data_IF_364031424012
#
_entry.id   IF_364031424012
#
_cell.length_a   1.000
_cell.length_b   1.000
_cell.length_c   1.000
_cell.angle_alpha   90.00
_cell.angle_beta   90.00
_cell.angle_gamma   90.00
#
_symmetry.space_group_name_H-M   'P 1'
#
loop_
_entity.id
_entity.type
_entity.pdbx_description
1 polymer ?
#
# COMPACT_ATOMS: atom_id res chain seq x y z
N UNK A 1 -19.16 -12.44 41.18
CA UNK A 1 -18.17 -12.15 39.89
C UNK A 1 -17.37 -13.38 39.80
N UNK A 2 -17.81 -14.09 38.07
CA UNK A 2 -17.38 -14.84 37.61
C UNK A 2 -15.73 -14.65 38.04
N UNK A 3 -14.52 -15.86 37.77
CA UNK A 3 -13.12 -15.61 37.73
C UNK A 3 -13.32 -14.90 36.15
N UNK A 4 -12.15 -13.99 36.17
CA UNK A 4 -11.58 -13.56 34.87
C UNK A 4 -11.36 -14.34 33.88
N UNK A 5 -12.02 -14.69 32.76
CA UNK A 5 -11.11 -15.48 31.48
C UNK A 5 -10.71 -14.47 30.66
N UNK A 6 -10.01 -15.52 29.69
CA UNK A 6 -9.27 -14.75 27.97
C UNK A 6 -11.01 -14.05 27.38
N UNK A 7 -11.81 -15.20 27.31
CA UNK A 7 -12.89 -14.14 26.54
C UNK A 7 -13.63 -12.86 27.30
N UNK A 8 -13.55 -12.56 28.32
CA UNK A 8 -14.16 -11.36 29.15
C UNK A 8 -12.87 -10.63 28.59
N UNK A 9 -11.76 -10.79 28.35
CA UNK A 9 -10.61 -9.78 28.11
C UNK A 9 -11.03 -9.25 26.55
N UNK A 10 -11.27 -10.12 25.91
CA UNK A 10 -11.40 -10.17 24.48
C UNK A 10 -12.70 -9.33 24.29
N UNK A 11 -13.88 -9.22 24.85
CA UNK A 11 -15.28 -9.10 24.84
C UNK A 11 -14.61 -7.19 25.12
N UNK A 12 -14.16 -7.13 26.61
CA UNK A 12 -13.81 -6.39 26.90
C UNK A 12 -13.05 -5.19 26.05
N UNK A 13 -11.89 -5.60 25.24
CA UNK A 13 -10.97 -5.00 24.25
C UNK A 13 -11.27 -4.79 22.95
N UNK A 14 -12.43 -5.44 22.72
CA UNK A 14 -13.18 -5.87 21.41
C UNK A 14 -12.21 -6.15 20.68
N UNK A 15 -11.38 -7.11 20.61
CA UNK A 15 -9.94 -7.09 19.63
C UNK A 15 -10.84 -7.82 18.55
N UNK A 16 -12.03 -8.58 18.44
CA UNK A 16 -12.45 -9.45 17.49
C UNK A 16 -12.90 -7.90 16.52
N UNK A 17 -13.53 -7.16 16.80
CA UNK A 17 -14.17 -5.97 16.01
C UNK A 17 -13.18 -5.25 15.20
N UNK A 18 -11.54 -5.06 15.72
CA UNK A 18 -10.95 -4.39 15.01
C UNK A 18 -9.62 -4.53 14.20
N UNK A 19 -9.80 -6.17 14.88
CA UNK A 19 -8.67 -7.11 14.39
C UNK A 19 -8.49 -7.36 13.31
N UNK A 20 -9.32 -7.28 12.37
CA UNK A 20 -9.97 -8.45 11.08
C UNK A 20 -9.58 -9.63 11.27
N UNK A 21 -9.43 -10.53 11.83
CA UNK A 21 -8.66 -11.71 12.25
C UNK A 21 -7.17 -11.73 12.17
N UNK A 22 -6.28 -10.38 12.41
CA UNK A 22 -5.16 -10.99 12.20
C UNK A 22 -4.62 -10.69 13.95
N UNK A 23 -5.41 -10.55 14.89
CA UNK A 23 -5.17 -10.40 16.16
C UNK A 23 -6.42 -10.78 17.00
N UNK A 24 -5.42 -12.00 17.81
CA UNK A 24 -6.87 -12.62 18.66
C UNK A 24 -6.01 -12.97 20.07
N UNK A 25 -7.17 -12.80 20.80
CA UNK A 25 -6.53 -13.69 22.41
C UNK A 25 -6.37 -15.00 23.02
N UNK A 26 -5.25 -15.44 23.20
CA UNK A 26 -4.88 -16.78 23.37
C UNK A 26 -5.72 -17.43 24.43
N UNK A 27 -5.88 -18.74 25.09
CA UNK A 27 -5.95 -19.10 26.29
C UNK A 27 -5.46 -19.40 27.33
N UNK A 28 -4.36 -18.37 26.93
CA UNK A 28 -3.09 -18.09 28.15
C UNK A 28 -3.73 -16.83 28.45
N UNK A 29 -4.31 -15.93 27.71
CA UNK A 29 -4.59 -14.95 27.62
C UNK A 29 -3.76 -13.77 27.28
N UNK A 30 -2.69 -14.17 26.56
CA UNK A 30 -1.88 -13.32 25.51
C UNK A 30 -2.54 -13.00 23.75
N UNK A 31 -1.66 -11.76 24.01
CA UNK A 31 -2.17 -11.30 22.42
C UNK A 31 -1.41 -12.38 21.24
N UNK A 32 -2.03 -13.04 20.24
CA UNK A 32 -1.59 -13.53 19.18
C UNK A 32 -1.63 -12.51 18.33
N UNK A 33 -0.88 -13.08 17.16
CA UNK A 33 -0.88 -11.93 15.45
C UNK A 33 -1.11 -13.36 14.45
N UNK A 34 -1.82 -13.38 13.83
CA UNK A 34 -2.40 -14.42 12.79
C UNK A 34 -2.26 -13.12 11.48
N UNK A 35 -1.04 -13.74 11.11
CA UNK A 35 -0.76 -12.83 9.83
C UNK A 35 -1.46 -12.66 8.97
N UNK A 36 -2.19 -14.09 7.88
CA UNK A 36 -2.58 -14.41 6.95
C UNK A 36 -4.41 -14.06 7.60
N UNK A 37 -4.34 -13.88 8.29
CA UNK A 37 -5.84 -13.06 8.73
C UNK A 37 -6.95 -14.21 9.19
N UNK A 38 -6.72 -15.84 8.86
CA UNK A 38 -7.30 -16.60 8.92
C UNK A 38 -7.36 -17.77 9.91
N UNK A 39 -7.84 -18.23 10.37
CA UNK A 39 -8.27 -19.64 11.68
C UNK A 39 -7.10 -20.74 11.46
N UNK A 40 -6.48 -20.88 9.99
CA UNK A 40 -5.41 -21.74 9.68
C UNK A 40 -4.02 -21.26 9.52
N UNK A 41 -4.40 -19.74 9.73
CA UNK A 41 -2.76 -18.70 9.57
C UNK A 41 -1.84 -19.01 11.48
N UNK A 42 -0.79 -19.65 11.06
CA UNK A 42 0.55 -19.45 12.03
C UNK A 42 0.00 -18.40 13.20
N UNK A 43 -0.42 -19.15 14.54
CA UNK A 43 -0.29 -18.00 16.04
C UNK A 43 1.11 -17.72 16.15
N UNK A 44 1.12 -16.43 16.46
CA UNK A 44 2.29 -15.93 17.28
C UNK A 44 2.19 -15.30 18.45
N UNK A 45 2.47 -15.78 19.33
CA UNK A 45 2.73 -15.45 21.14
C UNK A 45 3.29 -14.28 20.73
N UNK A 46 2.68 -12.40 20.88
CA UNK A 46 3.34 -11.43 20.92
C UNK A 46 4.40 -11.53 22.20
N UNK A 47 4.34 -11.72 23.01
CA UNK A 47 4.53 -12.20 24.77
C UNK A 47 6.13 -12.84 24.25
N UNK A 48 5.82 -13.86 23.68
CA UNK A 48 7.00 -15.25 23.50
C UNK A 48 8.15 -14.42 22.89
N UNK A 49 7.68 -13.63 21.28
CA UNK A 49 8.00 -13.30 20.74
C UNK A 49 9.10 -11.75 21.21
N UNK A 50 8.51 -10.99 22.10
CA UNK A 50 9.20 -9.95 22.83
C UNK A 50 9.91 -10.50 23.64
N UNK A 51 9.44 -11.30 24.73
CA UNK A 51 11.06 -11.90 25.14
C UNK A 51 12.07 -12.87 24.68
N UNK A 52 11.52 -13.51 23.38
CA UNK A 52 12.66 -13.87 22.50
C UNK A 52 13.71 -12.61 22.16
N UNK A 53 12.81 -11.74 21.63
CA UNK A 53 14.11 -10.39 21.29
C UNK A 53 14.32 -9.61 22.23
N UNK A 54 14.33 -9.55 23.43
CA UNK A 54 14.88 -9.02 24.73
C UNK A 54 15.88 -10.14 25.16
N UNK A 55 15.75 -11.57 24.85
CA UNK A 55 16.80 -12.27 25.31
C UNK A 55 18.27 -11.82 24.65
N UNK A 56 17.96 -11.30 22.93
CA UNK A 56 18.82 -11.41 21.42
C UNK A 56 19.39 -10.11 22.33
N UNK A 57 19.59 -9.21 22.94
CA UNK A 57 19.75 -8.01 23.62
C UNK A 57 18.93 -6.64 23.21
N UNK A 58 18.15 -6.61 22.40
CA UNK A 58 17.49 -5.86 21.83
C UNK A 58 16.28 -5.07 22.75
N UNK A 59 16.06 -3.86 23.51
CA UNK A 59 15.88 -3.14 24.25
C UNK A 59 14.35 -2.71 23.27
N UNK A 60 13.06 -2.37 24.40
CA UNK A 60 12.36 -2.06 24.09
C UNK A 60 12.19 0.12 23.93
N UNK A 61 11.68 1.35 22.66
CA UNK A 61 10.79 0.21 22.12
C UNK A 61 11.32 -0.52 20.87
N UNK A 62 10.42 -1.39 21.03
CA UNK A 62 10.67 -2.30 19.80
C UNK A 62 9.08 -1.62 18.81
N UNK A 63 9.51 -1.74 17.49
CA UNK A 63 8.08 -2.00 16.27
C UNK A 63 8.58 -3.25 15.66
N UNK A 64 7.25 -4.27 15.62
CA UNK A 64 7.06 -5.06 15.09
C UNK A 64 6.46 -4.87 14.48
N UNK A 65 6.94 -5.66 12.71
CA UNK A 65 6.24 -5.50 11.25
C UNK A 65 6.01 -6.96 11.13
N UNK A 66 4.47 -7.37 10.51
CA UNK A 66 3.94 -8.80 9.92
C UNK A 66 3.49 -8.80 8.78
N UNK A 67 4.56 -8.98 8.25
CA UNK A 67 4.61 -9.08 6.35
C UNK A 67 3.37 -9.97 5.83
N UNK A 68 3.07 -10.92 6.58
CA UNK A 68 1.59 -11.92 6.41
C UNK A 68 0.62 -10.16 6.12
N UNK A 69 -0.05 -9.69 7.02
CA UNK A 69 -0.90 -8.69 7.19
C UNK A 69 -0.74 -8.22 6.16
N UNK A 70 0.27 -7.40 5.42
CA UNK A 70 0.48 -6.76 4.46
C UNK A 70 0.30 -7.91 3.00
N UNK A 71 0.71 -8.72 2.68
CA UNK A 71 0.26 -9.62 1.84
C UNK A 71 -1.14 -9.91 1.67
N UNK A 72 -2.03 -9.80 2.86
CA UNK A 72 -3.13 -10.91 3.07
C UNK A 72 -3.92 -9.61 2.71
N UNK A 73 -3.87 -8.31 3.18
CA UNK A 73 -4.38 -6.94 3.04
C UNK A 73 -4.81 -6.90 1.09
N UNK A 74 -3.40 -7.02 0.45
CA UNK A 74 -4.25 -7.01 -0.90
C UNK A 74 -4.38 -7.84 -1.51
N UNK A 75 -4.23 -9.50 -1.10
CA UNK A 75 -4.84 -10.20 -1.45
C UNK A 75 -6.60 -9.90 -1.30
N UNK A 76 -7.09 -9.49 0.17
CA UNK A 76 -8.28 -9.06 0.18
C UNK A 76 -8.88 -8.41 -0.91
N UNK A 77 -8.32 -7.19 -0.74
CA UNK A 77 -8.27 -5.87 -1.75
C UNK A 77 -8.65 -6.49 -3.19
N UNK A 78 -7.72 -7.38 -4.13
CA UNK A 78 -8.22 -8.00 -5.04
C UNK A 78 -9.22 -9.20 -5.34
N UNK A 79 -9.72 -9.77 -4.40
CA UNK A 79 -10.35 -10.96 -4.04
C UNK A 79 -12.24 -9.88 -4.39
N UNK A 80 -11.97 -8.95 -3.32
CA UNK A 80 -13.09 -8.36 -3.22
C UNK A 80 -13.84 -7.49 -4.30
N UNK A 81 -12.50 -6.79 -5.04
CA UNK A 81 -13.07 -6.46 -6.52
C UNK A 81 -13.18 -7.01 -7.82
N UNK A 82 -12.39 -8.80 -7.87
CA UNK A 82 -12.56 -9.64 -8.45
C UNK A 82 -14.09 -10.19 -8.14
N UNK A 83 -14.24 -10.47 -6.86
CA UNK A 83 -16.09 -10.78 -6.97
C UNK A 83 -16.86 -9.62 -7.13
N UNK A 84 -17.10 -8.76 -6.97
CA UNK A 84 -17.79 -7.50 -8.11
C UNK A 84 -17.22 -7.34 -9.57
N UNK A 85 -16.77 -7.55 -9.80
CA UNK A 85 -16.40 -7.46 -11.40
C UNK A 85 -16.79 -8.48 -11.90
N UNK A 86 -17.02 -9.90 -10.98
CA UNK A 86 -18.08 -10.86 -11.66
C UNK A 86 -19.32 -10.73 -11.29
N UNK A 87 -19.66 -10.32 -10.29
CA UNK A 87 -21.14 -10.14 -9.82
C UNK A 87 -21.93 -9.01 -10.80
N UNK A 88 -21.08 -8.28 -11.21
CA UNK A 88 -21.49 -7.10 -12.37
C UNK A 88 -21.06 -7.04 -13.74
N UNK A 89 -20.15 -8.45 -14.17
CA UNK A 89 -19.94 -8.77 -15.56
C UNK A 89 -18.78 -7.63 -15.94
N UNK A 90 -17.90 -7.22 -15.00
CA UNK A 90 -16.99 -6.06 -15.56
C UNK A 90 -16.12 -6.05 -16.20
N UNK A 91 -15.67 -6.68 -17.81
CA UNK A 91 -14.78 -6.82 -18.41
C UNK A 91 -13.43 -6.60 -18.01
N UNK A 92 -13.27 -5.10 -17.62
CA UNK A 92 -11.64 -4.98 -17.55
C UNK A 92 -10.86 -5.40 -15.95
N UNK A 93 -10.16 -5.08 -16.12
CA UNK A 93 -9.22 -5.45 -14.94
C UNK A 93 -9.17 -4.47 -13.79
N UNK A 94 -9.13 -4.68 -12.46
CA UNK A 94 -8.95 -3.84 -11.23
C UNK A 94 -7.50 -3.66 -11.28
N UNK A 95 -6.63 -2.77 -10.99
CA UNK A 95 -5.51 -2.72 -10.43
C UNK A 95 -5.38 -1.71 -9.62
N UNK A 96 -4.45 -2.07 -8.51
CA UNK A 96 -4.15 -1.55 -7.45
C UNK A 96 -3.16 -0.53 -7.34
N UNK A 97 -3.15 0.37 -6.58
CA UNK A 97 -1.91 1.32 -6.89
C UNK A 97 -1.67 1.49 -5.29
N UNK A 98 -0.71 1.83 -4.48
CA UNK A 98 -0.13 2.24 -2.87
C UNK A 98 0.25 3.52 -3.29
N UNK A 99 -0.19 4.60 -2.80
CA UNK A 99 0.43 5.51 -2.44
C UNK A 99 1.55 5.75 -1.46
N UNK A 100 2.86 5.69 -1.87
CA UNK A 100 3.89 5.32 -1.06
C UNK A 100 4.20 6.66 0.41
N UNK A 101 3.54 7.94 -0.14
CA UNK A 101 3.09 8.84 1.18
C UNK A 101 3.05 8.36 2.51
N UNK A 102 1.98 7.01 2.63
CA UNK A 102 1.55 6.23 3.24
C UNK A 102 2.37 5.62 4.25
N UNK A 103 3.40 4.93 4.13
CA UNK A 103 4.92 4.27 4.39
C UNK A 103 5.65 4.39 3.61
N UNK A 104 6.57 5.23 3.40
CA UNK A 104 7.85 5.16 2.28
C UNK A 104 8.89 3.89 2.79
N UNK A 105 8.51 3.14 3.76
CA UNK A 105 9.62 1.93 4.33
C UNK A 105 9.97 0.92 2.92
N UNK A 106 10.65 0.95 2.04
CA UNK A 106 11.43 -0.27 1.26
C UNK A 106 10.70 -1.54 1.62
N UNK A 107 10.86 -2.08 2.51
CA UNK A 107 10.15 -3.54 3.35
C UNK A 107 8.90 -3.06 3.36
N UNK A 108 7.99 -2.15 3.77
CA UNK A 108 6.11 -2.53 3.13
C UNK A 108 6.25 -1.92 1.67
N UNK A 109 7.05 -1.26 1.15
CA UNK A 109 6.45 -0.95 -0.65
C UNK A 109 6.71 -2.55 -1.29
N UNK A 110 7.80 -3.12 -0.90
CA UNK A 110 8.17 -4.03 -1.64
C UNK A 110 7.44 -5.55 -1.47
N UNK A 111 7.10 -5.69 0.06
CA UNK A 111 6.40 -7.04 0.32
C UNK A 111 4.91 -6.34 -0.25
N UNK A 112 4.33 -5.49 -0.41
CA UNK A 112 3.28 -4.90 -1.34
C UNK A 112 3.11 -4.71 -2.62
N UNK A 113 3.89 -4.46 -3.65
CA UNK A 113 4.51 -5.06 -4.52
C UNK A 113 4.69 -6.29 -5.05
N UNK A 114 5.31 -6.87 -4.52
CA UNK A 114 5.48 -8.44 -4.51
C UNK A 114 4.51 -9.07 -4.26
N UNK A 115 3.61 -8.87 -3.53
CA UNK A 115 2.55 -9.88 -3.58
C UNK A 115 1.13 -9.66 -4.92
N UNK A 116 1.30 -7.95 -4.84
CA UNK A 116 0.48 -7.77 -6.10
C UNK A 116 0.89 -7.77 -7.43
N UNK A 117 2.17 -8.00 -7.84
CA UNK A 117 2.57 -8.30 -9.02
C UNK A 117 1.84 -9.25 -9.73
N UNK A 118 1.23 -10.46 -9.43
CA UNK A 118 0.40 -11.11 -10.15
C UNK A 118 -0.66 -10.14 -10.99
N UNK A 119 -1.02 -9.08 -10.67
CA UNK A 119 -2.35 -8.09 -10.85
C UNK A 119 -2.21 -7.06 -11.29
N UNK A 120 -0.69 -6.86 -11.47
CA UNK A 120 0.15 -5.69 -11.81
C UNK A 120 0.01 -4.66 -11.39
N UNK A 121 0.22 -4.59 -10.02
CA UNK A 121 -0.34 -3.50 -8.42
C UNK A 121 0.97 -2.44 -8.81
N UNK A 122 0.51 -1.00 -9.04
CA UNK A 122 1.08 0.00 -9.29
C UNK A 122 1.40 0.69 -7.93
N UNK A 123 2.05 1.70 -8.22
CA UNK A 123 2.47 2.79 -6.81
C UNK A 123 2.11 3.93 -7.37
N UNK A 124 1.54 4.95 -6.22
CA UNK A 124 1.83 6.29 -6.47
C UNK A 124 2.68 7.24 -5.53
N UNK A 125 2.89 8.44 -6.16
CA UNK A 125 3.73 9.57 -5.88
C UNK A 125 3.35 10.66 -5.80
N UNK A 126 3.34 11.49 -4.48
CA UNK A 126 3.17 12.80 -4.39
C UNK A 126 4.04 13.83 -4.81
N UNK A 127 5.80 13.36 -4.79
CA UNK A 127 6.98 14.40 -4.87
C UNK A 127 7.96 13.85 -6.07
N UNK A 128 8.93 14.51 -6.27
CA UNK A 128 10.35 14.14 -6.61
C UNK A 128 10.98 13.33 -6.04
N UNK A 129 11.47 13.44 -4.51
CA UNK A 129 11.87 12.60 -4.07
C UNK A 129 11.37 11.05 -3.46
N UNK A 130 10.24 11.12 -3.55
CA UNK A 130 8.99 9.52 -3.71
C UNK A 130 9.10 8.91 -4.97
N UNK A 131 8.94 9.98 -6.26
CA UNK A 131 9.30 8.93 -7.53
C UNK A 131 10.38 8.53 -7.39
N UNK A 132 11.90 9.24 -6.90
CA UNK A 132 12.87 8.88 -7.19
C UNK A 132 13.42 7.48 -6.19
N UNK A 133 12.63 7.84 -5.10
CA UNK A 133 12.33 6.35 -4.15
C UNK A 133 11.82 4.87 -4.88
N UNK A 134 10.92 5.28 -5.47
CA UNK A 134 10.26 4.17 -6.35
C UNK A 134 10.94 3.93 -7.26
N UNK A 135 11.72 4.83 -8.04
CA UNK A 135 12.80 4.49 -9.12
C UNK A 135 13.60 3.46 -8.50
N UNK A 136 14.24 3.27 -7.13
CA UNK A 136 15.17 2.47 -7.47
C UNK A 136 14.73 1.13 -6.30
N UNK A 137 13.72 0.40 -6.72
CA UNK A 137 13.28 -0.26 -5.89
C UNK A 137 12.62 -1.35 -7.28
N UNK A 138 12.43 -2.20 -7.10
CA UNK A 138 12.38 -3.73 -7.80
C UNK A 138 10.41 -3.45 -8.08
N UNK A 139 9.69 -2.68 -9.08
CA UNK A 139 8.60 -2.74 -9.00
C UNK A 139 7.76 -3.69 -10.28
N UNK A 140 8.36 -4.85 -10.80
CA UNK A 140 8.10 -5.74 -11.20
C UNK A 140 8.33 -5.89 -12.50
N UNK A 141 7.38 -6.59 -13.57
CA UNK A 141 7.45 -6.66 -15.05
C UNK A 141 6.78 -5.22 -15.87
N UNK A 142 6.03 -4.70 -15.34
CA UNK A 142 5.22 -3.98 -15.79
C UNK A 142 5.20 -2.79 -14.66
N UNK A 143 6.16 -2.09 -14.86
CA UNK A 143 5.50 -1.12 -13.27
C UNK A 143 5.07 -0.02 -13.82
N UNK A 144 3.86 0.56 -12.92
CA UNK A 144 2.72 1.56 -12.81
C UNK A 144 2.84 2.67 -12.09
N UNK A 145 3.34 3.40 -12.58
CA UNK A 145 4.27 4.82 -11.63
C UNK A 145 3.06 6.09 -11.84
N UNK A 146 2.13 6.03 -10.90
CA UNK A 146 0.88 7.64 -10.74
C UNK A 146 2.08 8.59 -10.33
N UNK A 147 2.06 9.66 -10.91
CA UNK A 147 2.73 10.77 -10.46
C UNK A 147 2.00 12.21 -10.14
N UNK A 148 1.45 12.02 -8.85
CA UNK A 148 0.50 13.52 -8.47
C UNK A 148 1.29 14.57 -8.12
N UNK A 149 0.78 15.51 -7.05
CA UNK A 149 1.33 16.44 -6.07
C UNK A 149 1.75 17.95 -7.13
N UNK A 150 2.69 18.65 -6.64
CA UNK A 150 3.27 19.73 -7.43
C UNK A 150 4.43 19.04 -8.52
N UNK A 151 4.43 19.03 -9.68
CA UNK A 151 5.29 19.27 -10.32
C UNK A 151 6.13 20.47 -10.92
N UNK A 152 7.50 20.73 -10.34
CA UNK A 152 8.40 21.61 -11.01
C UNK A 152 8.99 20.81 -12.71
N UNK A 153 9.49 21.41 -13.19
CA UNK A 153 10.55 20.75 -14.38
C UNK A 153 10.73 19.62 -14.30
N UNK A 154 12.19 19.73 -13.39
CA UNK A 154 12.94 18.33 -13.06
C UNK A 154 11.53 17.11 -12.68
N UNK A 155 10.72 17.40 -11.72
CA UNK A 155 10.09 16.16 -11.85
C UNK A 155 9.00 15.61 -13.03
N UNK A 156 8.81 16.66 -13.91
CA UNK A 156 8.06 16.12 -15.39
C UNK A 156 9.39 15.08 -15.78
N UNK A 157 10.54 16.43 -16.15
CA UNK A 157 11.52 15.37 -16.99
C UNK A 157 12.18 14.18 -16.17
N UNK A 158 12.31 13.99 -14.92
CA UNK A 158 12.74 12.92 -13.98
C UNK A 158 11.41 11.89 -14.09
N UNK A 159 10.28 12.26 -14.39
CA UNK A 159 9.24 10.76 -14.73
C UNK A 159 9.05 10.87 -16.16
N UNK A 160 9.30 11.34 -17.35
CA UNK A 160 9.08 11.09 -18.56
C UNK A 160 10.72 10.28 -18.84
N UNK A 161 11.91 10.83 -18.38
CA UNK A 161 12.98 9.96 -18.51
C UNK A 161 12.91 8.69 -17.78
N UNK A 162 12.05 8.42 -16.82
CA UNK A 162 11.76 6.96 -16.14
C UNK A 162 10.94 5.99 -16.96
N UNK A 163 10.66 6.43 -17.79
CA UNK A 163 9.64 5.86 -19.03
C UNK A 163 10.53 5.53 -19.93
N UNK A 164 11.83 5.38 -20.30
CA UNK A 164 13.02 4.64 -21.12
C UNK A 164 13.69 3.93 -20.05
N UNK A 165 12.99 3.72 -18.98
CA UNK A 165 13.90 2.65 -18.50
C UNK A 165 12.38 1.73 -18.32
N UNK A 166 11.56 1.40 -18.99
CA UNK A 166 10.26 0.31 -18.92
C UNK A 166 9.26 0.88 -18.34
N UNK A 167 9.09 1.80 -17.17
CA UNK A 167 8.31 2.37 -16.26
C UNK A 167 7.07 3.44 -16.61
N UNK A 168 6.13 2.97 -16.68
CA UNK A 168 4.99 2.94 -16.99
C UNK A 168 4.50 4.51 -16.32
N UNK A 169 5.07 5.51 -16.41
CA UNK A 169 4.92 7.11 -15.53
C UNK A 169 3.42 7.60 -16.32
N UNK A 170 2.30 8.22 -15.37
CA UNK A 170 1.71 8.88 -15.54
C UNK A 170 1.19 10.04 -14.97
N UNK A 171 1.86 10.87 -15.89
CA UNK A 171 1.52 12.83 -15.11
C UNK A 171 0.11 12.97 -15.28
N UNK A 172 0.13 13.26 -13.62
CA UNK A 172 -1.92 13.56 -13.40
C UNK A 172 -1.64 15.13 -13.25
N UNK A 173 -2.69 15.40 -14.29
CA UNK A 173 -2.80 16.94 -14.20
C UNK A 173 -3.28 17.44 -13.19
N UNK A 174 -3.02 17.89 -12.01
CA UNK A 174 -4.47 19.31 -11.63
C UNK A 174 -4.35 20.30 -11.83
N UNK A 175 -3.72 21.31 -12.56
CA UNK A 175 -3.79 22.28 -12.77
C UNK A 175 -3.27 22.32 -14.33
N UNK A 176 -4.19 23.25 -15.09
CA UNK A 176 -3.90 22.76 -16.71
C UNK A 176 -2.85 24.10 -16.85
N UNK A 177 -2.46 24.94 -16.46
CA UNK A 177 -0.86 25.29 -16.70
C UNK A 177 0.49 24.03 -16.59
N UNK A 178 0.11 22.77 -15.96
CA UNK A 178 1.15 22.29 -15.73
C UNK A 178 1.18 21.05 -17.40
N UNK A 179 0.15 21.45 -17.83
CA UNK A 179 0.04 20.31 -19.55
C UNK A 179 1.07 21.36 -19.99
N UNK A 180 1.04 22.73 -20.64
CA UNK A 180 1.98 23.12 -20.92
C UNK A 180 3.80 22.83 -20.51
N UNK A 181 3.79 22.39 -19.38
CA UNK A 181 5.46 22.08 -18.80
C UNK A 181 5.38 20.91 -19.32
N UNK A 182 4.88 19.41 -19.06
CA UNK A 182 4.42 18.63 -19.36
C UNK A 182 4.99 18.42 -20.88
N UNK A 183 4.38 19.22 -21.77
CA UNK A 183 4.04 19.09 -23.54
C UNK A 183 5.83 19.48 -24.06
N UNK A 184 6.14 20.68 -23.60
CA UNK A 184 7.59 21.83 -23.14
C UNK A 184 8.71 20.43 -22.64
N UNK A 185 8.65 19.07 -21.60
CA UNK A 185 9.67 18.94 -21.18
C UNK A 185 10.03 17.27 -22.48
N UNK A 186 8.34 16.44 -22.86
CA UNK A 186 8.33 15.83 -23.77
C UNK A 186 8.84 15.99 -25.12
N UNK A 187 8.57 17.11 -25.36
CA UNK A 187 9.19 17.76 -26.98
C UNK A 187 10.64 17.28 -26.66
N UNK A 188 11.56 18.44 -25.63
CA UNK A 188 12.73 18.21 -25.37
C UNK A 188 13.41 17.48 -25.15
N UNK A 189 12.64 16.19 -24.36
CA UNK A 189 13.30 14.93 -24.36
C UNK A 189 12.99 14.08 -25.57
N UNK A 190 12.20 14.26 -26.64
CA UNK A 190 11.55 13.38 -27.41
C UNK A 190 11.45 12.16 -26.53
N UNK A 191 10.20 11.81 -25.89
CA UNK A 191 9.37 11.32 -24.88
C UNK A 191 8.09 11.11 -24.89
N UNK A 192 6.88 10.52 -25.39
CA UNK A 192 6.05 10.81 -25.20
C UNK A 192 5.19 10.78 -23.82
N UNK A 193 4.65 11.34 -23.63
CA UNK A 193 3.91 11.51 -21.53
C UNK A 193 2.59 10.67 -22.30
N UNK A 194 2.63 9.76 -20.84
CA UNK A 194 0.96 9.44 -20.41
C UNK A 194 0.39 10.38 -19.35
N UNK A 195 -0.57 11.12 -19.85
CA UNK A 195 -1.38 11.95 -19.33
C UNK A 195 -2.58 11.56 -18.09
N UNK A 196 -2.70 11.94 -16.82
CA UNK A 196 -3.63 11.62 -16.50
C UNK A 196 -4.22 12.85 -16.11
N UNK A 197 -5.87 13.23 -15.93
CA UNK A 197 -6.75 14.33 -15.29
C UNK A 197 -7.19 13.88 -13.82
N UNK A 198 -7.42 15.07 -13.30
CA UNK A 198 -7.58 15.18 -11.74
C UNK A 198 -8.99 16.08 -11.86
N UNK A 199 -9.88 15.49 -11.81
CA UNK A 199 -11.24 16.67 -12.47
C UNK A 199 -12.13 16.75 -10.94
N UNK A 200 -12.13 18.37 -10.72
CA UNK A 200 -12.65 18.30 -9.87
C UNK A 200 -14.25 18.05 -9.87
N UNK A 201 -14.77 17.49 -8.62
CA UNK A 201 -16.02 17.26 -8.54
C UNK A 201 -17.20 18.12 -7.94
N UNK A 202 -18.26 18.29 -8.60
CA UNK A 202 -19.15 19.21 -8.02
C UNK A 202 -19.88 18.90 -6.99
N UNK A 203 -20.03 17.66 -6.54
CA UNK A 203 -20.36 16.76 -5.49
C UNK A 203 -20.17 17.40 -3.97
N UNK A 204 -21.12 18.21 -3.21
CA UNK A 204 -20.76 18.82 -1.99
C UNK A 204 -20.23 17.83 -1.24
N UNK A 205 -18.97 17.43 -1.46
CA UNK A 205 -18.84 16.36 0.12
C UNK A 205 -18.04 17.29 1.22
N UNK A 206 -19.08 17.39 2.13
CA UNK A 206 -19.07 17.65 3.47
C UNK A 206 -17.09 17.31 4.07
N UNK A 207 -16.41 17.40 3.85
CA UNK A 207 -15.10 17.11 4.14
C UNK A 207 -14.74 16.73 5.72
N UNK A 208 -15.25 16.11 5.89
CA UNK A 208 -14.52 15.02 7.04
C UNK A 208 -13.88 13.88 6.92
#
# INVERSE_FOLDING_TARGET
MGDWTPQDAELLYGVADWSGGYFAVSESGNIEVLPDGTPESPRIDLFEQLNTIRRRGVRPPILMRFDGILRSRVRELYAAFDAARAEYDYPAPYRLVYPIKVNQDRHVVESLITEGRAHGMGLEVGSKPELLAVLTMDTGSDPLVICNGYKDDEYIETALLARRLGITTVLVIEKYSELDSILRAADTLGIAPVIGVRAKLSVRGSGR
#
